data_IF_396444486875
#
_entry.id   IF_396444486875
#
_cell.length_a   1.000
_cell.length_b   1.000
_cell.length_c   1.000
_cell.angle_alpha   90.00
_cell.angle_beta   90.00
_cell.angle_gamma   90.00
#
_symmetry.space_group_name_H-M   'P 1'
#
loop_
_entity.id
_entity.type
_entity.pdbx_description
1 polymer ?
#
# COMPACT_ATOMS: atom_id res chain seq x y z
N UNK A 1 69.33 -6.38 -55.20
CA UNK A 1 68.53 -5.78 -55.12
C UNK A 1 67.29 -5.38 -56.39
N UNK A 2 66.18 -5.38 -56.35
CA UNK A 2 65.30 -4.11 -55.96
C UNK A 2 64.55 -4.20 -54.52
N UNK A 3 63.87 -3.09 -54.26
CA UNK A 3 62.89 -2.96 -53.38
C UNK A 3 61.41 -4.22 -53.80
N UNK A 4 60.93 -4.44 -52.52
CA UNK A 4 59.95 -4.51 -52.58
C UNK A 4 59.42 -4.95 -50.76
N UNK A 5 59.19 -3.66 -50.55
CA UNK A 5 57.93 -3.40 -49.25
C UNK A 5 56.97 -2.19 -49.67
N UNK A 6 55.80 -2.53 -50.27
CA UNK A 6 54.89 -1.72 -50.12
C UNK A 6 53.80 -3.12 -49.28
N UNK A 7 53.87 -2.52 -48.04
CA UNK A 7 52.94 -3.37 -47.41
C UNK A 7 51.23 -2.43 -47.43
N UNK A 8 50.29 -3.17 -47.72
CA UNK A 8 48.76 -2.51 -47.63
C UNK A 8 48.30 -1.97 -46.65
N UNK A 9 47.81 -1.47 -46.32
CA UNK A 9 46.87 -1.29 -45.07
C UNK A 9 46.03 -2.62 -44.83
N UNK A 10 45.95 -2.93 -43.77
CA UNK A 10 45.02 -3.90 -43.37
C UNK A 10 43.29 -3.58 -43.80
N UNK A 11 42.57 -4.57 -44.43
CA UNK A 11 41.28 -3.67 -44.62
C UNK A 11 40.62 -4.31 -43.48
N UNK A 12 40.35 -2.71 -42.98
CA UNK A 12 38.90 -2.39 -42.05
C UNK A 12 38.02 -3.07 -42.55
N UNK A 13 37.61 -4.10 -41.41
CA UNK A 13 36.09 -5.19 -41.29
C UNK A 13 35.16 -3.98 -41.25
N UNK A 14 34.19 -4.06 -41.27
CA UNK A 14 33.25 -3.19 -40.66
C UNK A 14 32.43 -4.37 -39.51
N UNK A 15 33.87 -4.65 -38.48
CA UNK A 15 32.57 -4.97 -36.49
C UNK A 15 32.33 -4.15 -36.53
N UNK A 16 31.34 -3.68 -37.11
CA UNK A 16 30.17 -2.68 -36.34
C UNK A 16 29.09 -3.44 -35.38
N UNK A 17 30.41 -3.33 -34.11
CA UNK A 17 29.66 -3.75 -32.68
C UNK A 17 28.34 -3.71 -32.61
N UNK A 18 27.60 -5.06 -32.92
CA UNK A 18 26.32 -5.15 -32.41
C UNK A 18 25.94 -5.18 -31.24
N UNK A 19 25.59 -3.94 -30.19
CA UNK A 19 25.56 -3.71 -29.25
C UNK A 19 24.00 -4.52 -28.81
N UNK A 20 24.05 -5.51 -27.84
CA UNK A 20 23.11 -6.33 -27.60
C UNK A 20 21.82 -5.11 -27.14
N UNK A 21 20.63 -5.16 -27.73
CA UNK A 21 19.26 -4.68 -27.68
C UNK A 21 18.40 -5.06 -26.96
N UNK A 22 18.38 -4.79 -25.46
CA UNK A 22 17.16 -5.18 -24.61
C UNK A 22 15.72 -4.41 -25.08
N UNK A 23 15.01 -5.93 -24.75
CA UNK A 23 13.67 -4.81 -25.41
C UNK A 23 12.95 -4.73 -24.14
N UNK A 24 12.45 -4.00 -23.78
CA UNK A 24 11.96 -3.41 -22.81
C UNK A 24 9.54 -3.22 -23.52
N UNK A 25 9.28 -4.36 -23.08
CA UNK A 25 8.02 -4.62 -23.06
C UNK A 25 6.98 -3.57 -22.34
N UNK A 26 7.54 -3.29 -20.77
CA UNK A 26 7.12 -2.55 -19.96
C UNK A 26 6.79 -1.21 -19.46
N UNK A 27 7.81 -0.19 -20.62
CA UNK A 27 7.64 0.72 -21.05
C UNK A 27 6.79 0.92 -22.51
N UNK A 28 6.58 2.36 -22.17
CA UNK A 28 5.44 2.29 -23.55
C UNK A 28 6.41 2.98 -24.91
N UNK A 29 5.60 2.29 -25.88
CA UNK A 29 5.90 2.22 -27.50
C UNK A 29 6.84 3.95 -27.18
N UNK A 30 7.77 3.94 -28.49
CA UNK A 30 9.08 4.95 -29.02
C UNK A 30 9.10 6.27 -27.80
N UNK A 31 9.20 5.55 -26.45
CA UNK A 31 10.33 5.91 -25.18
C UNK A 31 11.73 5.74 -25.21
N UNK A 32 11.86 7.12 -25.43
CA UNK A 32 13.75 6.79 -25.51
C UNK A 32 14.08 7.36 -24.10
N UNK A 33 15.12 6.62 -23.71
CA UNK A 33 16.32 6.33 -22.35
C UNK A 33 17.26 7.76 -22.25
N UNK A 34 17.04 8.44 -21.55
CA UNK A 34 18.45 9.40 -21.65
C UNK A 34 19.78 8.64 -20.80
N UNK A 35 20.96 9.07 -21.00
CA UNK A 35 22.01 8.82 -20.72
C UNK A 35 21.79 8.29 -19.05
N UNK A 36 21.42 8.93 -18.62
CA UNK A 36 21.45 8.48 -17.09
C UNK A 36 20.41 7.59 -16.64
N UNK A 37 19.12 7.55 -17.24
CA UNK A 37 18.37 6.27 -16.95
C UNK A 37 18.88 4.92 -17.30
N UNK A 38 19.66 4.99 -18.18
CA UNK A 38 20.71 3.75 -18.53
C UNK A 38 21.60 2.81 -17.64
N UNK A 39 22.28 4.30 -16.48
CA UNK A 39 22.71 4.08 -15.86
C UNK A 39 22.31 3.63 -15.04
N UNK A 40 20.84 4.09 -14.43
CA UNK A 40 19.97 3.69 -13.12
C UNK A 40 19.24 2.21 -13.49
N UNK A 41 19.53 1.84 -14.51
CA UNK A 41 18.58 0.48 -14.79
C UNK A 41 20.24 -0.58 -14.58
N UNK A 42 21.73 0.12 -14.64
CA UNK A 42 22.82 -0.93 -14.22
C UNK A 42 22.76 -1.08 -12.52
N UNK A 43 22.52 -0.07 -12.17
CA UNK A 43 22.69 0.03 -10.55
C UNK A 43 21.67 -0.40 -9.61
N UNK A 44 20.48 -0.61 -10.12
CA UNK A 44 19.05 -1.30 -9.27
C UNK A 44 19.11 -2.51 -9.66
N UNK A 45 19.99 -3.41 -10.48
CA UNK A 45 20.06 -4.87 -10.25
C UNK A 45 21.61 -4.69 -9.41
N UNK A 46 20.99 -5.16 -8.36
CA UNK A 46 22.12 -5.80 -7.69
C UNK A 46 22.33 -7.26 -7.50
N UNK A 47 23.43 -7.91 -8.05
CA UNK A 47 23.96 -8.85 -8.19
C UNK A 47 23.05 -9.84 -9.33
N UNK A 48 24.16 -9.72 -10.94
CA UNK A 48 24.40 -10.37 -11.89
C UNK A 48 23.96 -10.28 -13.46
N UNK A 49 23.72 -8.97 -13.44
CA UNK A 49 23.46 -8.73 -14.87
C UNK A 49 24.24 -7.34 -15.11
N UNK A 50 25.12 -7.25 -15.87
CA UNK A 50 25.99 -6.23 -16.53
C UNK A 50 25.28 -6.44 -17.84
N UNK A 51 24.34 -5.77 -17.80
CA UNK A 51 23.44 -5.18 -19.02
C UNK A 51 24.29 -4.02 -19.85
N UNK A 52 25.10 -4.10 -21.01
CA UNK A 52 25.77 -3.32 -21.37
C UNK A 52 25.04 -2.85 -23.00
N UNK A 53 23.72 -3.11 -22.71
CA UNK A 53 22.70 -2.93 -23.98
C UNK A 53 22.29 -1.78 -23.87
N UNK A 54 21.86 -1.23 -25.01
CA UNK A 54 20.22 -0.21 -25.20
C UNK A 54 19.27 -0.65 -25.29
N UNK A 55 18.54 -0.22 -24.18
CA UNK A 55 17.14 -0.22 -23.79
C UNK A 55 15.98 0.32 -24.98
N UNK A 56 15.27 -0.79 -26.00
CA UNK A 56 14.33 -0.34 -26.54
C UNK A 56 13.39 -0.45 -25.91
N UNK A 57 12.57 0.83 -25.23
CA UNK A 57 10.81 0.56 -25.39
C UNK A 57 10.03 0.16 -26.87
N UNK A 58 9.47 -0.86 -26.53
CA UNK A 58 8.12 -0.88 -28.00
C UNK A 58 6.59 -1.47 -27.18
N UNK A 59 6.60 -1.31 -25.84
CA UNK A 59 5.24 -1.64 -25.35
C UNK A 59 4.49 -2.66 -25.79
N UNK A 60 4.64 -3.69 -24.75
CA UNK A 60 3.27 -4.61 -25.40
C UNK A 60 3.36 -5.31 -23.85
N UNK A 61 2.24 -5.15 -23.72
CA UNK A 61 0.93 -5.62 -22.69
C UNK A 61 1.60 -6.72 -22.34
N UNK A 62 1.00 -8.01 -22.78
CA UNK A 62 1.52 -9.37 -22.84
C UNK A 62 2.65 -9.91 -22.56
N UNK A 63 3.43 -9.21 -23.07
CA UNK A 63 5.40 -9.48 -22.29
C UNK A 63 5.34 -9.16 -21.89
N UNK A 64 4.78 -7.85 -20.93
CA UNK A 64 5.35 -6.91 -19.96
C UNK A 64 4.78 -8.26 -18.52
N UNK A 65 3.52 -8.36 -18.72
CA UNK A 65 2.97 -9.10 -17.96
C UNK A 65 3.88 -10.87 -18.13
N UNK A 66 4.19 -11.43 -18.86
CA UNK A 66 5.22 -12.73 -18.99
C UNK A 66 6.50 -12.09 -18.16
N UNK A 67 7.14 -10.61 -18.60
CA UNK A 67 8.15 -10.55 -17.78
C UNK A 67 7.50 -10.30 -16.08
N UNK A 68 6.82 -10.02 -15.69
CA UNK A 68 6.36 -9.61 -14.30
C UNK A 68 6.23 -11.13 -13.52
N UNK A 69 5.13 -12.06 -14.32
CA UNK A 69 5.48 -13.40 -13.46
C UNK A 69 6.49 -13.72 -13.92
N UNK A 70 7.83 -13.99 -14.02
CA UNK A 70 8.79 -14.32 -14.43
C UNK A 70 9.19 -13.92 -13.07
N UNK A 71 9.27 -12.29 -12.51
CA UNK A 71 9.96 -11.94 -11.05
C UNK A 71 9.09 -12.50 -10.12
N UNK A 72 8.21 -12.83 -10.17
CA UNK A 72 7.29 -13.32 -9.35
C UNK A 72 7.06 -15.05 -8.96
N UNK A 73 8.31 -15.93 -10.52
CA UNK A 73 8.23 -16.97 -9.74
C UNK A 73 9.75 -17.86 -9.69
N UNK A 74 10.21 -16.40 -9.81
CA UNK A 74 12.05 -16.45 -9.45
C UNK A 74 12.09 -16.94 -8.21
N UNK A 75 12.03 -18.31 -7.55
CA UNK A 75 13.26 -19.05 -6.88
C UNK A 75 12.31 -20.36 -6.71
N UNK A 76 12.81 -21.38 -7.32
CA UNK A 76 13.28 -22.67 -7.04
C UNK A 76 13.24 -23.27 -8.53
N UNK A 77 14.44 -24.34 -8.28
CA UNK A 77 14.42 -25.75 -9.29
C UNK A 77 13.71 -26.95 -9.22
N UNK A 78 12.46 -26.17 -8.23
CA UNK A 78 11.12 -27.10 -7.90
C UNK A 78 10.25 -27.50 -9.18
N UNK A 79 9.69 -28.73 -9.44
CA UNK A 79 9.04 -29.27 -10.55
C UNK A 79 7.64 -28.69 -11.03
N UNK A 80 7.07 -28.32 -12.34
CA UNK A 80 5.99 -27.62 -12.58
C UNK A 80 4.65 -27.29 -11.74
N UNK A 81 4.14 -27.54 -10.78
CA UNK A 81 3.02 -27.64 -10.18
C UNK A 81 2.86 -26.10 -9.59
N UNK A 82 2.31 -25.49 -10.45
CA UNK A 82 1.31 -23.90 -10.04
C UNK A 82 1.59 -23.31 -9.16
N UNK A 83 2.51 -22.88 -8.53
CA UNK A 83 2.63 -22.51 -7.02
C UNK A 83 3.93 -21.02 -7.22
N UNK A 84 3.00 -19.93 -6.92
CA UNK A 84 3.87 -18.09 -7.25
C UNK A 84 4.55 -18.44 -5.84
N UNK A 85 5.58 -18.24 -5.98
CA UNK A 85 6.60 -17.99 -4.98
C UNK A 85 7.07 -16.49 -4.99
N UNK A 86 6.70 -15.71 -3.34
CA UNK A 86 7.11 -14.38 -3.70
C UNK A 86 8.58 -14.50 -2.99
N UNK A 87 9.90 -14.54 -3.85
CA UNK A 87 11.02 -14.75 -3.14
C UNK A 87 10.97 -16.23 -2.52
N UNK A 88 11.43 -16.95 -1.19
CA UNK A 88 11.21 -17.92 -0.84
C UNK A 88 9.77 -18.47 -0.17
N UNK A 89 8.82 -17.65 -0.43
CA UNK A 89 7.22 -17.62 0.28
C UNK A 89 6.40 -18.18 -0.38
N UNK A 90 5.61 -19.49 -0.14
CA UNK A 90 4.81 -19.82 -1.17
C UNK A 90 3.58 -18.95 -0.73
N UNK A 91 2.46 -18.55 -1.67
CA UNK A 91 1.57 -17.80 -2.27
C UNK A 91 0.37 -18.59 -2.20
N UNK A 92 -0.86 -19.18 -1.45
CA UNK A 92 -1.82 -19.58 -1.44
C UNK A 92 -2.94 -18.76 -2.54
N UNK A 93 -3.83 -19.51 -3.06
CA UNK A 93 -5.01 -19.30 -3.54
C UNK A 93 -5.32 -18.30 -2.72
N UNK A 94 -6.17 -17.10 -2.84
CA UNK A 94 -7.15 -16.16 -2.25
C UNK A 94 -8.25 -16.91 -2.01
N UNK A 95 -9.21 -16.96 -0.62
CA UNK A 95 -10.33 -16.91 -0.54
C UNK A 95 -10.96 -15.86 -0.20
N UNK A 96 -12.67 -15.94 -0.79
CA UNK A 96 -13.46 -14.47 0.12
C UNK A 96 -13.12 -13.26 -0.73
N UNK A 97 -13.93 -12.17 -0.21
CA UNK A 97 -13.87 -10.54 -1.38
C UNK A 97 -12.47 -10.18 -0.77
N UNK A 98 -11.31 -9.37 -1.89
CA UNK A 98 -10.29 -9.09 -1.45
C UNK A 98 -10.69 -7.51 -1.75
N UNK A 99 -10.14 -6.66 -0.67
CA UNK A 99 -9.91 -5.17 -0.98
C UNK A 99 -8.29 -5.18 -1.56
N UNK A 100 -8.10 -4.33 -2.66
CA UNK A 100 -6.50 -4.19 -2.99
C UNK A 100 -6.43 -2.74 -3.04
N UNK A 101 -5.83 -2.16 -2.30
CA UNK A 101 -5.63 -0.83 -1.46
C UNK A 101 -4.19 -0.34 -2.05
N UNK A 102 -3.35 0.61 -1.75
CA UNK A 102 -2.74 1.70 -2.52
C UNK A 102 -2.38 1.33 -4.33
N UNK A 103 -1.12 1.01 -4.66
CA UNK A 103 -0.74 0.99 -5.56
C UNK A 103 -1.62 0.16 -6.62
N UNK A 104 -2.52 -0.98 -6.13
CA UNK A 104 -3.73 -1.57 -6.71
C UNK A 104 -4.30 -0.40 -7.20
N UNK A 105 -4.94 0.16 -6.09
CA UNK A 105 -6.31 1.55 -6.34
C UNK A 105 -5.81 2.57 -6.85
N UNK A 106 -4.75 2.78 -7.04
CA UNK A 106 -4.26 3.93 -7.82
C UNK A 106 -4.14 3.36 -8.76
N UNK A 107 -3.42 2.37 -9.46
CA UNK A 107 -3.35 2.12 -10.71
C UNK A 107 -4.95 1.89 -11.76
N UNK A 108 -6.08 1.03 -10.96
CA UNK A 108 -7.12 1.47 -11.54
C UNK A 108 -7.80 2.40 -11.56
N UNK A 109 -7.91 3.19 -10.36
CA UNK A 109 -7.73 4.88 -10.74
C UNK A 109 -7.93 5.59 -11.65
N UNK A 110 -5.85 5.23 -12.10
CA UNK A 110 -5.44 6.27 -13.06
C UNK A 110 -6.18 5.94 -14.44
N UNK A 111 -6.70 4.55 -14.71
CA UNK A 111 -7.13 4.07 -15.68
C UNK A 111 -8.77 4.63 -16.06
N UNK A 112 -9.26 5.22 -14.56
CA UNK A 112 -10.59 5.51 -14.74
C UNK A 112 -11.30 4.31 -14.34
N UNK A 113 -11.10 3.24 -14.17
CA UNK A 113 -11.96 2.18 -13.60
C UNK A 113 -12.28 2.27 -11.84
N UNK A 114 -13.46 2.01 -11.68
CA UNK A 114 -14.27 2.20 -10.98
C UNK A 114 -13.86 0.91 -9.57
N UNK A 115 -14.33 1.04 -8.03
CA UNK A 115 -14.01 -0.11 -7.40
C UNK A 115 -14.27 -1.07 -7.59
N UNK A 116 -15.18 -1.31 -8.19
CA UNK A 116 -15.84 -2.80 -8.68
C UNK A 116 -15.21 -3.29 -10.06
N UNK A 117 -14.63 -2.52 -10.90
CA UNK A 117 -14.17 -3.28 -12.00
C UNK A 117 -13.05 -4.25 -11.83
N UNK A 118 -13.55 -4.92 -12.75
CA UNK A 118 -12.92 -6.38 -13.30
C UNK A 118 -11.42 -6.56 -13.63
N UNK A 119 -10.30 -8.03 -13.37
CA UNK A 119 -9.08 -8.10 -13.67
C UNK A 119 -9.21 -7.79 -15.15
N UNK A 120 -10.21 -8.35 -15.98
CA UNK A 120 -10.28 -7.51 -18.01
C UNK A 120 -9.97 -6.26 -17.81
N UNK A 121 -11.31 -5.44 -17.42
CA UNK A 121 -11.30 -4.30 -17.69
C UNK A 121 -9.56 -3.42 -17.32
N UNK A 122 -8.80 -3.69 -16.22
CA UNK A 122 -7.91 -3.35 -15.90
C UNK A 122 -6.50 -3.88 -17.10
N UNK A 123 -6.52 -5.27 -17.39
CA UNK A 123 -5.68 -5.42 -18.39
C UNK A 123 -5.91 -5.21 -19.34
N UNK A 124 -7.11 -4.84 -20.32
CA UNK A 124 -7.47 -4.21 -21.76
C UNK A 124 -7.19 -2.61 -21.36
N UNK A 125 -7.30 -2.10 -20.06
CA UNK A 125 -6.68 -0.48 -20.12
C UNK A 125 -5.31 -0.76 -20.11
N UNK A 126 -4.47 -1.09 -19.59
CA UNK A 126 -3.08 -1.84 -19.54
C UNK A 126 -2.52 -1.93 -20.70
N UNK A 127 -3.34 -2.75 -21.50
CA UNK A 127 -2.55 -3.28 -22.87
C UNK A 127 -2.95 -1.98 -23.93
N UNK A 128 -3.96 -1.05 -24.28
CA UNK A 128 -4.25 0.00 -24.75
C UNK A 128 -3.22 1.15 -24.07
N UNK A 129 -2.54 1.04 -22.79
CA UNK A 129 -1.91 2.00 -22.59
C UNK A 129 -0.77 1.72 -22.96
N UNK A 130 -0.16 0.24 -22.73
CA UNK A 130 1.21 0.44 -23.39
C UNK A 130 1.52 0.29 -24.29
N UNK A 131 0.66 -0.49 -25.57
CA UNK A 131 1.02 0.11 -26.94
C UNK A 131 0.59 1.59 -27.58
N UNK A 132 0.15 2.34 -26.63
CA UNK A 132 0.54 3.76 -27.43
C UNK A 132 1.38 4.33 -27.40
N UNK A 133 1.86 5.25 -28.43
CA UNK A 133 2.83 6.09 -28.33
C UNK A 133 3.07 6.83 -27.14
N UNK A 134 4.30 6.92 -27.02
CA UNK A 134 4.57 7.88 -25.90
C UNK A 134 4.49 9.62 -25.98
N UNK A 135 4.57 10.26 -27.18
CA UNK A 135 4.36 11.42 -27.45
C UNK A 135 2.64 11.53 -27.35
N UNK A 136 1.68 10.68 -27.72
CA UNK A 136 0.48 10.89 -27.54
C UNK A 136 0.64 10.72 -26.10
N UNK A 137 0.78 9.82 -25.22
CA UNK A 137 0.52 9.23 -23.87
C UNK A 137 0.90 10.79 -23.05
N UNK A 138 1.88 11.42 -23.63
CA UNK A 138 2.69 13.11 -22.87
C UNK A 138 1.64 13.76 -22.99
N UNK A 139 0.47 13.91 -24.43
CA UNK A 139 -0.39 15.23 -24.35
C UNK A 139 -1.19 14.44 -23.73
N UNK A 140 -1.88 13.26 -23.61
CA UNK A 140 -3.28 13.21 -22.91
C UNK A 140 -2.68 13.16 -21.43
N UNK A 141 -1.53 13.14 -20.82
CA UNK A 141 -1.25 13.13 -19.77
C UNK A 141 -0.43 14.26 -19.32
N UNK A 142 -0.56 15.74 -19.61
CA UNK A 142 0.26 16.40 -19.80
C UNK A 142 0.71 17.36 -17.78
N UNK A 143 -0.41 16.68 -17.00
CA UNK A 143 -0.16 17.84 -15.91
C UNK A 143 0.50 16.41 -15.08
N UNK A 144 1.05 15.27 -15.45
CA UNK A 144 1.44 14.05 -14.45
C UNK A 144 2.85 13.97 -14.79
N UNK A 145 3.46 13.68 -13.73
CA UNK A 145 5.33 13.30 -14.05
C UNK A 145 5.79 12.25 -14.77
N UNK A 146 6.49 12.36 -16.15
CA UNK A 146 7.43 11.85 -16.78
C UNK A 146 7.35 10.40 -15.64
N UNK A 147 7.98 10.23 -15.05
CA UNK A 147 8.56 9.11 -13.90
C UNK A 147 7.24 8.63 -13.38
N UNK A 148 6.38 9.26 -12.93
CA UNK A 148 5.12 8.40 -12.59
C UNK A 148 4.43 7.52 -14.02
N UNK A 149 4.01 8.62 -15.05
CA UNK A 149 3.41 8.20 -16.42
C UNK A 149 4.11 6.80 -16.65
N UNK A 150 5.84 6.77 -16.93
CA UNK A 150 6.21 5.40 -16.88
C UNK A 150 5.60 4.28 -16.27
N UNK A 151 5.25 4.26 -14.77
CA UNK A 151 4.95 3.15 -14.14
C UNK A 151 3.77 2.53 -14.22
N UNK A 152 3.10 2.84 -15.46
CA UNK A 152 1.31 2.71 -15.24
C UNK A 152 1.50 1.22 -16.18
N UNK A 153 2.71 1.17 -16.98
CA UNK A 153 2.57 -0.01 -18.38
C UNK A 153 2.86 -1.23 -17.35
N UNK A 154 3.99 -1.10 -16.61
CA UNK A 154 4.48 -2.26 -15.61
C UNK A 154 3.40 -2.19 -14.55
N UNK A 155 2.85 -1.14 -14.00
CA UNK A 155 2.33 -1.91 -12.85
C UNK A 155 0.28 -2.58 -13.33
N UNK A 156 0.23 -1.91 -14.22
CA UNK A 156 -1.03 -2.65 -14.75
C UNK A 156 -0.88 -4.67 -15.07
N UNK A 157 -0.03 -4.63 -15.59
CA UNK A 157 0.81 -5.96 -16.24
C UNK A 157 1.04 -6.94 -15.26
N UNK A 158 1.62 -6.13 -13.90
CA UNK A 158 2.58 -6.42 -12.67
C UNK A 158 1.03 -7.01 -11.66
N UNK A 159 0.20 -6.36 -11.76
CA UNK A 159 -1.21 -6.44 -11.05
C UNK A 159 -2.06 -7.66 -11.62
N UNK A 160 -1.92 -7.51 -12.85
CA UNK A 160 -2.47 -8.41 -13.61
C UNK A 160 -2.07 -9.90 -13.44
N UNK A 161 -0.95 -10.03 -13.57
CA UNK A 161 0.19 -11.19 -13.22
C UNK A 161 0.60 -11.43 -12.18
N UNK A 162 0.11 -11.11 -10.85
CA UNK A 162 -0.11 -11.48 -9.45
C UNK A 162 -1.27 -11.64 -9.14
N UNK A 163 -2.42 -11.18 -9.41
CA UNK A 163 -4.24 -11.46 -9.20
C UNK A 163 -4.31 -12.57 -9.71
N UNK A 164 -4.45 -12.75 -11.05
CA UNK A 164 -5.04 -13.80 -12.06
C UNK A 164 -4.12 -14.90 -12.49
N UNK A 165 -2.77 -14.70 -12.53
CA UNK A 165 -1.37 -16.04 -12.58
C UNK A 165 -0.89 -16.17 -11.65
N UNK A 166 -0.76 -15.39 -10.52
CA UNK A 166 -0.04 -16.36 -9.11
C UNK A 166 -1.38 -16.45 -8.15
N UNK A 167 -2.11 -15.89 -7.69
CA UNK A 167 -3.12 -15.99 -6.43
C UNK A 167 -4.16 -16.55 -7.11
N UNK A 168 -4.63 -16.84 -8.44
CA UNK A 168 -5.73 -17.59 -9.14
C UNK A 168 -7.13 -17.04 -9.07
N UNK A 169 -6.58 -15.63 -9.38
CA UNK A 169 -8.48 -14.57 -9.59
C UNK A 169 -8.98 -14.32 -11.07
N UNK A 170 -9.84 -15.27 -11.34
CA UNK A 170 -10.40 -15.44 -12.37
C UNK A 170 -10.68 -14.20 -13.05
N UNK A 171 -10.02 -13.47 -13.95
CA UNK A 171 -10.16 -12.32 -15.22
C UNK A 171 -11.49 -11.94 -14.93
N UNK A 172 -12.53 -12.21 -14.93
CA UNK A 172 -13.93 -11.68 -14.77
C UNK A 172 -14.30 -11.79 -13.14
N UNK A 173 -13.63 -12.02 -12.32
CA UNK A 173 -14.49 -12.29 -10.84
C UNK A 173 -14.60 -11.06 -10.63
N UNK A 174 -15.48 -10.78 -9.74
CA UNK A 174 -16.10 -9.60 -9.13
C UNK A 174 -15.57 -9.58 -7.37
N UNK A 175 -14.72 -10.49 -7.09
CA UNK A 175 -14.53 -10.84 -5.53
C UNK A 175 -12.94 -9.60 -5.19
N UNK A 176 -12.90 -9.37 -6.15
CA UNK A 176 -11.29 -7.73 -5.85
C UNK A 176 -12.21 -6.61 -5.85
N UNK A 177 -12.13 -5.82 -4.91
CA UNK A 177 -12.69 -3.96 -4.48
C UNK A 177 -11.49 -3.33 -4.53
N UNK A 178 -11.19 -2.67 -5.71
CA UNK A 178 -9.91 -1.44 -5.67
C UNK A 178 -10.28 -0.08 -5.18
N UNK A 179 -9.91 0.09 -3.76
CA UNK A 179 -10.49 1.21 -2.62
C UNK A 179 -9.22 1.33 -1.44
N UNK A 180 -9.23 2.49 -1.12
CA UNK A 180 -8.27 2.57 0.14
C UNK A 180 -9.07 3.27 1.22
N UNK A 181 -10.13 3.10 1.51
CA UNK A 181 -11.09 3.11 2.40
C UNK A 181 -11.85 2.26 2.48
N UNK A 182 -12.83 2.13 3.51
CA UNK A 182 -14.31 1.68 3.69
C UNK A 182 -15.34 2.14 4.82
N UNK A 183 -15.99 3.15 3.78
CA UNK A 183 -17.07 4.55 4.22
C UNK A 183 -16.07 5.45 4.49
N UNK A 184 -15.92 5.78 5.46
CA UNK A 184 -14.62 7.22 5.44
C UNK A 184 -13.52 6.96 6.16
N UNK A 185 -13.01 5.14 6.50
CA UNK A 185 -11.90 5.26 7.14
C UNK A 185 -11.11 4.85 6.25
N UNK A 186 -9.90 5.34 6.16
CA UNK A 186 -9.05 4.87 5.14
C UNK A 186 -7.92 3.70 5.61
N UNK A 187 -8.03 2.65 4.64
CA UNK A 187 -7.24 1.83 5.00
C UNK A 187 -5.55 2.04 4.99
N UNK A 188 -5.21 1.44 6.24
CA UNK A 188 -3.04 1.85 6.03
C UNK A 188 -2.85 0.53 7.26
N UNK A 189 -2.01 0.07 6.95
CA UNK A 189 -1.32 -1.31 7.88
C UNK A 189 -0.82 0.06 9.05
N UNK A 190 -1.01 1.16 9.07
CA UNK A 190 -0.71 2.11 10.03
C UNK A 190 -1.72 2.21 10.94
N UNK A 191 -2.90 2.32 10.38
CA UNK A 191 -4.11 2.22 11.06
C UNK A 191 -4.04 0.94 11.62
N UNK A 192 -3.90 -0.01 11.44
CA UNK A 192 -3.83 -1.37 12.21
C UNK A 192 -2.59 -1.99 13.18
N UNK A 193 -1.82 -0.99 12.98
CA UNK A 193 -0.67 -1.00 14.01
C UNK A 193 -1.00 0.06 15.16
N UNK A 194 -1.87 1.03 14.78
CA UNK A 194 -2.50 1.74 16.11
C UNK A 194 -3.61 1.08 17.01
N UNK A 195 -4.37 0.45 16.00
CA UNK A 195 -5.66 -0.40 16.75
C UNK A 195 -5.02 -1.40 17.57
N UNK A 196 -3.73 -2.19 17.03
CA UNK A 196 -3.06 -2.94 17.82
C UNK A 196 -2.32 -2.75 18.96
N UNK A 197 -1.65 -1.69 19.03
CA UNK A 197 -1.18 -0.66 20.27
C UNK A 197 -2.36 -0.11 21.29
N UNK A 198 -2.64 0.22 20.89
CA UNK A 198 -4.39 0.46 21.64
C UNK A 198 -5.45 -1.11 22.18
N UNK A 199 -5.32 -1.57 21.64
CA UNK A 199 -6.00 -2.75 21.66
C UNK A 199 -4.69 -3.23 23.29
N UNK A 200 -3.79 -3.62 22.86
CA UNK A 200 -2.82 -3.72 23.69
C UNK A 200 -2.32 -3.60 25.05
N UNK A 201 -2.71 -2.14 24.94
CA UNK A 201 -2.66 -0.99 26.49
C UNK A 201 -3.68 -1.24 27.14
N UNK A 202 -5.05 -1.49 26.35
CA UNK A 202 -6.31 -1.60 27.11
C UNK A 202 -6.12 -2.76 27.56
N UNK A 203 -5.97 -4.34 27.07
CA UNK A 203 -5.77 -5.30 27.28
C UNK A 203 -4.44 -5.51 28.73
N UNK A 204 -3.45 -4.45 28.94
CA UNK A 204 -2.20 -4.64 29.52
C UNK A 204 -2.90 -3.65 30.72
N UNK A 205 -3.95 -2.54 30.83
CA UNK A 205 -4.49 -1.90 32.00
C UNK A 205 -5.24 -2.90 32.47
N UNK A 206 -6.37 -3.56 31.92
CA UNK A 206 -7.55 -4.64 32.33
C UNK A 206 -6.61 -5.68 32.81
N UNK A 207 -5.75 -6.39 32.62
CA UNK A 207 -5.30 -7.19 33.08
C UNK A 207 -4.43 -7.03 34.54
N UNK A 208 -3.70 -5.60 34.92
CA UNK A 208 -3.32 -4.89 35.98
C UNK A 208 -4.57 -4.56 36.92
N UNK A 209 -5.58 -4.03 36.20
CA UNK A 209 -6.56 -3.74 37.09
C UNK A 209 -7.14 -5.22 38.22
N UNK A 210 -7.03 -6.51 36.94
CA UNK A 210 -7.44 -7.76 37.75
C UNK A 210 -6.60 -8.31 38.34
N UNK A 211 -5.42 -8.36 38.20
CA UNK A 211 -3.97 -8.54 39.30
C UNK A 211 -4.43 -7.60 40.51
N UNK A 212 -4.48 -6.44 40.45
CA UNK A 212 -4.64 -5.48 41.59
C UNK A 212 -5.94 -5.51 42.83
N UNK A 213 -6.76 -6.09 41.70
CA UNK A 213 -8.26 -6.37 42.81
C UNK A 213 -8.00 -8.03 43.39
N UNK A 214 -7.60 -8.38 42.11
CA UNK A 214 -7.19 -9.96 42.94
C UNK A 214 -6.30 -10.35 44.55
N UNK A 215 -5.05 -9.45 43.99
CA UNK A 215 -4.23 -9.35 45.19
C UNK A 215 -4.61 -8.66 46.17
N UNK A 216 -5.91 -7.89 46.62
CA UNK A 216 -6.83 -7.26 47.83
C UNK A 216 -6.75 -9.00 48.13
N UNK A 217 -6.13 -8.47 49.80
CA UNK A 217 -6.56 -9.61 50.73
C UNK A 217 -8.23 -9.31 50.96
N UNK A 218 -8.94 -10.44 51.20
CA UNK A 218 -10.48 -10.51 51.64
C UNK A 218 -11.34 -10.02 52.68
N UNK A 219 -10.46 -9.57 53.74
CA UNK A 219 -10.54 -8.30 54.88
C UNK A 219 -10.72 -7.22 54.04
N UNK A 220 -10.13 -7.09 53.00
CA UNK A 220 -9.47 -5.13 52.59
C UNK A 220 -11.12 -5.30 51.55
N UNK A 221 -11.58 -5.85 50.80
CA UNK A 221 -12.47 -5.98 50.05
C UNK A 221 -13.69 -5.93 50.29
N UNK A 222 -14.05 -7.06 52.00
CA UNK A 222 -14.87 -7.32 52.68
C UNK A 222 -15.37 -5.51 53.65
N UNK A 223 -14.78 -5.14 54.07
CA UNK A 223 -14.19 -3.66 54.60
C UNK A 223 -14.74 -2.58 53.95
N UNK A 224 -14.09 -2.37 52.35
CA UNK A 224 -14.91 -1.61 51.48
C UNK A 224 -16.44 -1.58 51.12
N UNK A 225 -16.93 -2.56 51.01
CA UNK A 225 -18.21 -3.24 51.20
C UNK A 225 -18.93 -2.33 51.82
N UNK A 226 -18.21 -2.90 53.25
CA UNK A 226 -19.02 -2.58 54.34
C UNK A 226 -19.27 -1.04 54.85
N UNK A 227 -17.76 0.08 54.74
CA UNK A 227 -17.93 1.29 54.70
C UNK A 227 -18.72 2.12 53.27
N UNK A 228 -18.58 1.35 52.38
CA UNK A 228 -19.96 1.41 51.39
C UNK A 228 -21.61 1.81 51.72
N UNK A 229 -21.90 0.26 52.41
CA UNK A 229 -22.61 0.36 52.60
C UNK A 229 -23.23 1.05 53.51
N UNK A 230 -22.37 1.37 54.56
CA UNK A 230 -22.47 2.15 55.93
C UNK A 230 -22.42 3.71 55.77
N UNK A 231 -21.64 4.56 54.38
CA UNK A 231 -22.05 5.45 54.09
C UNK A 231 -22.46 5.90 53.11
N UNK A 232 -23.28 4.85 52.46
CA UNK A 232 -24.49 5.51 51.60
C UNK A 232 -25.56 5.76 52.54
N UNK A 233 -26.27 5.40 54.13
CA UNK A 233 -27.36 5.90 54.47
C UNK A 233 -26.80 6.98 54.97
N UNK A 234 -25.49 7.31 55.94
CA UNK A 234 -24.89 8.55 56.14
C UNK A 234 -24.88 9.87 55.06
N UNK A 235 -24.68 9.68 53.96
CA UNK A 235 -24.51 10.37 52.94
C UNK A 235 -25.38 10.80 52.41
N UNK A 236 -27.10 10.07 52.56
CA UNK A 236 -28.17 10.28 52.18
C UNK A 236 -28.88 10.95 53.12
N UNK A 237 -28.52 10.52 54.37
CA UNK A 237 -29.20 11.72 55.54
C UNK A 237 -28.54 13.12 55.42
N UNK A 238 -27.57 12.64 55.08
CA UNK A 238 -26.59 13.98 55.08
C UNK A 238 -27.03 15.38 53.39
N UNK A 239 -27.23 14.41 52.79
CA UNK A 239 -28.08 14.99 51.85
C UNK A 239 -29.52 15.75 52.01
N UNK A 240 -30.36 14.84 52.59
CA UNK A 240 -31.55 15.06 53.18
C UNK A 240 -31.50 15.88 54.19
N UNK A 241 -30.41 16.42 55.44
CA UNK A 241 -30.45 17.43 56.16
C UNK A 241 -29.60 19.03 55.07
N UNK A 242 -29.47 18.66 54.14
CA UNK A 242 -29.02 19.85 53.38
C UNK A 242 -29.90 20.13 52.23
N UNK A 243 -30.98 20.16 52.49
CA UNK A 243 -32.17 21.23 51.87
C UNK A 243 -32.32 22.52 52.32
N UNK A 244 -32.19 23.02 53.51
CA UNK A 244 -32.17 24.35 54.22
C UNK A 244 -31.36 25.22 53.99
N UNK A 245 -29.70 25.03 53.40
CA UNK A 245 -29.01 25.90 53.40
C UNK A 245 -28.58 26.22 51.78
N UNK A 246 -29.93 26.34 50.68
CA UNK A 246 -29.73 27.31 49.59
C UNK A 246 -30.01 28.61 49.72
N UNK A 247 -28.89 29.37 50.02
CA UNK A 247 -28.86 30.73 49.65
C UNK A 247 -29.45 30.82 48.65
N UNK A 248 -30.40 31.07 47.96
CA UNK A 248 -30.58 31.46 46.26
C UNK A 248 -29.91 32.81 46.15
N UNK A 249 -28.83 33.23 45.59
CA UNK A 249 -28.35 34.43 44.68
C UNK A 249 -29.19 34.86 43.89
N UNK A 250 -29.90 35.95 44.02
CA UNK A 250 -30.77 36.62 42.81
C UNK A 250 -30.00 37.36 42.32
N UNK A 251 -29.71 37.54 40.82
CA UNK A 251 -28.88 38.03 40.03
C UNK A 251 -29.68 39.32 39.59
N UNK A 252 -29.86 40.68 40.25
CA UNK A 252 -30.76 41.68 39.59
C UNK A 252 -29.62 42.51 38.51
N UNK A 253 -29.98 42.36 37.10
CA UNK A 253 -29.50 42.41 35.76
C UNK A 253 -29.49 44.55 35.86
N UNK A 254 -29.94 44.79 36.43
CA UNK A 254 -30.54 46.53 36.07
C UNK A 254 -29.19 47.20 37.11
N UNK A 255 -28.61 46.66 38.41
CA UNK A 255 -27.85 47.76 39.11
C UNK A 255 -26.56 46.82 39.58
N UNK A 256 -26.09 45.75 38.97
CA UNK A 256 -25.17 44.93 39.32
C UNK A 256 -24.32 44.51 40.67
N UNK A 257 -25.54 44.86 41.95
CA UNK A 257 -25.34 44.31 43.30
C UNK A 257 -26.16 43.01 43.47
N UNK A 258 -25.41 42.27 44.29
CA UNK A 258 -25.34 40.80 44.09
C UNK A 258 -26.23 41.37 46.24
N UNK A 259 -27.54 40.55 46.41
CA UNK A 259 -27.86 40.22 47.70
C UNK A 259 -27.99 38.94 47.75
N UNK A 260 -27.66 38.95 49.34
CA UNK A 260 -28.27 37.47 49.58
C UNK A 260 -29.31 37.42 50.60
N UNK A 261 -30.20 36.72 50.54
CA UNK A 261 -31.31 36.49 50.75
C UNK A 261 -30.93 35.22 51.66
N UNK A 262 -31.12 35.28 53.42
CA UNK A 262 -31.38 33.97 54.33
C UNK A 262 -33.31 33.79 54.31
N UNK A 263 -33.20 32.66 54.89
CA UNK A 263 -34.32 32.16 54.82
C UNK A 263 -35.14 32.90 56.61
#
# INVERSE_FOLDING_TARGET
>A
MPLWWMGLPPLVTPEYFLQPVYRDPCTPKGYGYGVEQRKLSSAAFSSKIEFNGTPNAFGNFSECRSAALMILQKEKDDPPDKLCYFGSSYIPKLPGRVIATENFFHTSKFFGLGPSSLLSDLALAGERFCEEDWLNLKDNYRTLEEEALLRYCFSSAYIVALLHDCLGIAMNDSRIMFSNQVGEVPLDWALGAFIMQKTSDGAAASRRLFVVVGALPLPMLYGFLVISILAFPVFSLLKRWKPQFRLKTIHDMENGRVFLKSP
#
